data_IF_409771604871
#
_entry.id   IF_409771604871
#
_cell.length_a   1.000
_cell.length_b   1.000
_cell.length_c   1.000
_cell.angle_alpha   90.00
_cell.angle_beta   90.00
_cell.angle_gamma   90.00
#
_symmetry.space_group_name_H-M   'P 1'
#
loop_
_entity.id
_entity.type
_entity.pdbx_description
1 polymer ?
#
# COMPACT_ATOMS: atom_id res chain seq x y z
N UNK A 1 -30.64 7.10 -1.93
CA UNK A 1 -29.58 8.21 -2.10
C UNK A 1 -28.06 7.71 -1.69
N UNK A 2 -27.30 7.34 -2.50
CA UNK A 2 -25.81 7.20 -3.01
C UNK A 2 -25.35 8.27 -2.83
N UNK A 3 -24.37 8.78 -1.93
CA UNK A 3 -23.54 10.25 -1.56
C UNK A 3 -21.87 9.42 -2.59
N UNK A 4 -21.84 9.69 -3.98
CA UNK A 4 -20.31 9.42 -4.25
C UNK A 4 -20.00 10.76 -3.96
N UNK A 5 -18.54 10.92 -2.43
CA UNK A 5 -17.72 11.87 -3.14
C UNK A 5 -16.98 11.12 -4.03
N UNK A 6 -16.94 12.49 -4.75
CA UNK A 6 -16.03 12.56 -5.80
C UNK A 6 -14.50 12.85 -5.42
N UNK A 7 -13.84 11.95 -5.08
CA UNK A 7 -12.47 12.42 -4.67
C UNK A 7 -12.07 12.31 -6.50
N UNK A 8 -11.50 13.41 -6.55
CA UNK A 8 -11.27 13.84 -7.83
C UNK A 8 -9.31 12.99 -7.91
N UNK A 9 -9.26 12.34 -8.37
CA UNK A 9 -8.11 11.15 -8.18
C UNK A 9 -7.05 11.99 -9.82
N UNK A 10 -5.94 12.56 -9.08
CA UNK A 10 -5.06 12.15 -9.89
C UNK A 10 -4.34 11.13 -10.22
N UNK A 11 -3.57 10.66 -10.84
CA UNK A 11 -3.19 9.27 -10.98
C UNK A 11 -3.05 8.50 -9.49
N UNK A 12 -4.12 7.50 -9.14
CA UNK A 12 -3.93 7.27 -7.66
C UNK A 12 -2.77 5.95 -7.46
N UNK A 13 -1.53 6.25 -6.50
CA UNK A 13 -0.51 4.88 -6.40
C UNK A 13 -1.33 4.12 -5.55
N UNK A 14 -2.47 3.88 -5.53
CA UNK A 14 -2.83 2.96 -5.23
C UNK A 14 -3.76 1.89 -6.15
N UNK A 15 -3.64 0.60 -6.24
CA UNK A 15 -5.18 -0.19 -6.91
C UNK A 15 -6.50 0.09 -6.58
N UNK A 16 -7.15 -0.31 -7.58
CA UNK A 16 -9.08 -0.39 -7.38
C UNK A 16 -9.07 -1.62 -6.25
N UNK A 17 -7.84 -3.05 -6.80
CA UNK A 17 -8.29 -3.91 -5.69
C UNK A 17 -8.20 -3.45 -4.26
N UNK A 18 -6.76 -2.91 -3.99
CA UNK A 18 -6.82 -2.34 -2.51
C UNK A 18 -7.41 -1.11 -2.14
N UNK A 19 -8.14 -0.46 -3.13
CA UNK A 19 -9.06 0.70 -2.53
C UNK A 19 -10.25 -0.11 -2.35
N UNK A 20 -10.89 -1.13 -2.88
CA UNK A 20 -12.13 -2.08 -2.47
C UNK A 20 -11.48 -2.64 -1.59
N UNK A 21 -10.37 -3.52 -0.78
CA UNK A 21 -9.83 -4.13 0.13
C UNK A 21 -10.13 -2.98 1.41
N UNK A 22 -9.43 -1.87 0.96
CA UNK A 22 -9.68 -0.66 2.65
C UNK A 22 -11.40 -0.62 2.56
N UNK A 23 -12.38 -0.56 1.31
CA UNK A 23 -13.63 -0.22 1.39
C UNK A 23 -14.52 -1.09 2.20
N UNK A 24 -13.82 -2.10 1.70
CA UNK A 24 -14.51 -3.65 2.58
C UNK A 24 -14.60 -3.54 4.34
N UNK A 25 -13.48 -2.38 5.16
CA UNK A 25 -13.38 -2.76 6.76
C UNK A 25 -12.76 -3.67 7.39
N UNK A 26 -11.43 -4.08 6.44
CA UNK A 26 -10.61 -4.85 6.54
C UNK A 26 -9.38 -3.71 7.75
N UNK A 27 -8.97 -4.70 8.70
CA UNK A 27 -8.58 -3.53 9.97
C UNK A 27 -6.75 -3.38 9.11
N UNK A 28 -6.64 -4.40 8.88
CA UNK A 28 -5.51 -4.89 8.26
C UNK A 28 -4.85 -5.68 7.25
N UNK A 29 -4.19 -4.55 6.27
CA UNK A 29 -3.93 -5.17 4.72
C UNK A 29 -2.64 -5.82 4.39
N UNK A 30 -2.56 -6.93 3.47
CA UNK A 30 -1.20 -7.19 2.82
C UNK A 30 -1.14 -6.44 1.42
N UNK A 31 -0.06 -5.37 1.45
CA UNK A 31 0.31 -4.87 0.61
C UNK A 31 1.65 -5.31 0.13
N UNK A 32 1.65 -4.68 -1.45
CA UNK A 32 3.23 -4.90 -1.99
C UNK A 32 3.47 -3.51 -2.41
N UNK A 33 4.49 -2.66 -2.34
CA UNK A 33 4.84 -1.34 -2.37
C UNK A 33 5.96 -1.48 -3.97
N UNK A 34 5.82 -0.65 -5.03
CA UNK A 34 7.06 -0.44 -6.04
C UNK A 34 7.15 0.99 -5.33
N UNK A 35 8.85 1.31 -5.06
CA UNK A 35 9.32 2.73 -5.15
C UNK A 35 10.01 2.84 -6.60
N UNK A 36 9.96 4.35 -7.15
CA UNK A 36 10.49 4.77 -7.76
C UNK A 36 12.20 4.68 -8.02
N UNK A 37 12.85 4.41 -7.46
CA UNK A 37 13.66 4.18 -7.21
C UNK A 37 14.50 2.97 -6.08
N UNK A 38 15.54 2.60 -5.64
CA UNK A 38 15.73 2.09 -5.08
C UNK A 38 15.67 2.07 -3.61
N UNK A 39 15.06 1.19 -2.36
CA UNK A 39 14.67 1.50 -1.41
C UNK A 39 15.90 1.84 -0.43
N UNK A 40 16.36 3.05 -0.17
CA UNK A 40 17.02 2.99 1.15
C UNK A 40 16.54 3.24 2.33
N UNK A 41 17.42 2.88 3.36
CA UNK A 41 17.38 2.22 4.51
C UNK A 41 16.45 3.02 5.75
N UNK A 42 16.36 4.62 5.56
CA UNK A 42 14.87 5.18 5.89
C UNK A 42 13.50 4.55 5.49
N UNK A 43 13.16 4.33 4.08
CA UNK A 43 12.37 4.02 3.37
C UNK A 43 11.67 2.73 4.04
N UNK A 44 13.13 1.55 4.69
CA UNK A 44 12.75 0.59 5.03
C UNK A 44 12.31 0.59 6.57
N UNK A 45 12.73 1.63 7.45
CA UNK A 45 12.30 1.66 8.94
C UNK A 45 11.12 2.01 8.83
N UNK A 46 11.07 3.10 8.01
CA UNK A 46 9.18 3.65 7.26
C UNK A 46 8.44 2.46 7.53
N UNK A 47 8.62 1.91 6.53
CA UNK A 47 7.84 0.55 6.13
C UNK A 47 7.98 -0.37 6.88
N UNK A 48 9.31 -0.62 8.35
CA UNK A 48 9.07 -1.78 9.38
C UNK A 48 7.80 -0.74 10.34
N UNK A 49 8.25 0.38 10.31
CA UNK A 49 7.04 1.10 11.24
C UNK A 49 5.53 0.82 11.13
N UNK A 50 5.03 0.95 9.94
CA UNK A 50 3.54 0.96 9.19
C UNK A 50 3.20 -0.46 9.08
N UNK A 51 4.32 -1.39 9.04
CA UNK A 51 3.81 -3.07 8.70
C UNK A 51 4.87 -3.62 8.80
N UNK A 52 4.88 -5.15 8.71
CA UNK A 52 6.03 -6.32 8.55
C UNK A 52 6.21 -6.44 7.50
N UNK A 53 7.78 -6.63 7.85
CA UNK A 53 8.31 -6.22 6.44
C UNK A 53 8.44 -8.11 5.87
N UNK A 54 7.91 -8.47 4.81
CA UNK A 54 7.96 -9.72 4.41
C UNK A 54 9.14 -10.12 3.29
N UNK A 55 9.70 -9.65 2.77
CA UNK A 55 10.58 -9.65 1.87
C UNK A 55 10.34 -8.85 0.35
N UNK A 56 10.50 -9.27 -0.42
CA UNK A 56 9.94 -8.43 -1.80
C UNK A 56 9.72 -9.55 -2.54
N UNK A 57 8.95 -9.33 -3.74
CA UNK A 57 8.06 -9.89 -4.95
C UNK A 57 7.74 -8.57 -5.69
N UNK A 58 8.70 -9.01 -7.02
CA UNK A 58 8.28 -8.64 -8.74
C UNK A 58 8.63 -7.23 -8.39
N UNK A 59 9.73 -6.67 -7.45
CA UNK A 59 10.40 -5.87 -7.48
C UNK A 59 9.66 -4.49 -6.58
N UNK A 60 8.57 -5.52 -5.37
CA UNK A 60 8.02 -4.68 -4.68
C UNK A 60 8.83 -4.77 -3.23
N UNK A 61 8.46 -4.43 -2.44
CA UNK A 61 8.46 -4.44 -0.83
C UNK A 61 7.19 -4.95 -0.42
N UNK A 62 7.08 -6.22 -0.15
CA UNK A 62 5.73 -6.48 0.73
C UNK A 62 5.34 -6.66 1.99
N UNK A 63 5.13 -5.86 2.53
CA UNK A 63 4.18 -5.16 3.89
C UNK A 63 2.58 -6.17 3.98
N UNK A 64 3.49 -6.81 5.22
CA UNK A 64 1.89 -7.42 6.27
C UNK A 64 0.96 -6.53 7.22
N UNK A 65 -0.13 -6.53 7.18
CA UNK A 65 -0.52 -6.04 8.20
C UNK A 65 -1.09 -4.43 8.77
N UNK A 66 -1.04 -4.08 7.11
CA UNK A 66 -0.79 -2.65 7.58
C UNK A 66 -2.33 -1.75 7.48
N UNK A 67 -2.23 -0.89 8.12
CA UNK A 67 -3.58 -0.14 8.19
C UNK A 67 -3.95 0.87 7.40
N UNK A 68 -5.24 0.70 6.83
CA UNK A 68 -5.88 1.56 6.06
C UNK A 68 -5.19 2.73 5.85
N UNK A 69 -5.11 3.80 7.00
CA UNK A 69 -4.79 4.63 6.97
C UNK A 69 -3.26 5.27 6.75
N UNK A 70 -2.60 3.99 7.08
CA UNK A 70 -1.29 4.35 6.64
C UNK A 70 -0.50 4.03 5.24
N UNK A 71 -1.80 3.56 4.65
CA UNK A 71 -1.63 3.20 3.19
C UNK A 71 -2.09 4.37 2.32
N UNK A 72 -2.93 5.03 2.92
CA UNK A 72 -3.19 6.45 2.45
C UNK A 72 -2.46 7.63 3.02
N UNK A 73 -1.76 7.30 3.58
CA UNK A 73 -0.49 8.09 4.15
C UNK A 73 1.17 7.86 2.98
N UNK A 74 1.50 6.30 2.80
CA UNK A 74 2.77 5.90 2.17
C UNK A 74 1.66 6.40 0.41
N UNK A 75 0.82 6.16 0.04
CA UNK A 75 0.38 6.92 -1.22
C UNK A 75 0.96 8.48 -1.42
N UNK A 76 0.80 9.31 -0.46
CA UNK A 76 1.34 10.70 -0.76
C UNK A 76 2.88 11.10 -0.62
N UNK A 77 3.42 9.88 -0.49
CA UNK A 77 5.03 9.90 -0.85
C UNK A 77 5.47 9.98 -2.44
N UNK A 78 6.58 10.97 -2.21
CA UNK A 78 6.71 11.45 -3.78
C UNK A 78 7.50 10.28 -4.09
N UNK A 79 8.35 9.13 -3.87
CA UNK A 79 9.07 8.24 -3.97
C UNK A 79 8.38 6.72 -4.28
N UNK A 80 6.75 6.95 -3.76
CA UNK A 80 6.26 5.64 -3.82
C UNK A 80 5.54 5.77 -5.29
N UNK A 81 5.46 4.93 -6.26
CA UNK A 81 5.56 4.58 -7.34
C UNK A 81 4.00 3.80 -7.80
N UNK A 82 3.52 2.64 -7.18
CA UNK A 82 2.74 1.91 -6.79
C UNK A 82 2.43 1.66 -5.56
N UNK A 83 0.98 1.10 -5.14
CA UNK A 83 0.84 -0.06 -4.05
C UNK A 83 0.10 -0.54 -4.54
N UNK A 84 -0.17 -1.69 -4.53
CA UNK A 84 -1.24 -2.88 -4.82
C UNK A 84 -1.31 -4.14 -3.76
N UNK A 85 -2.57 -4.51 -3.77
CA UNK A 85 -2.80 -5.32 -2.80
C UNK A 85 -2.01 -6.52 -2.72
N UNK A 86 -1.60 -7.41 -1.76
CA UNK A 86 -0.54 -8.82 -1.73
C UNK A 86 -1.37 -9.77 -2.37
N UNK A 87 -1.16 -10.81 -3.23
CA UNK A 87 -1.63 -12.22 -2.92
C UNK A 87 -1.42 -12.65 -1.47
N UNK A 88 -2.18 -13.30 -1.47
CA UNK A 88 -2.14 -14.57 -0.31
C UNK A 88 -0.77 -15.31 0.09
N UNK A 89 -0.33 -15.09 1.19
CA UNK A 89 1.21 -15.94 1.19
C UNK A 89 0.85 -17.35 1.26
N UNK A 90 1.23 -18.10 0.51
CA UNK A 90 1.35 -19.34 -0.44
C UNK A 90 1.80 -20.39 1.12
N UNK A 91 0.85 -20.72 1.85
CA UNK A 91 0.98 -21.77 2.84
C UNK A 91 2.10 -23.09 2.32
#
# INVERSE_FOLDING_TARGET
FFQTYGFVTGPSRISDKLSGAMASGQEKIDILIWAKFPAEAFHMELYQTLGAIRGELDGAVRLGRVKPQDIKFLSRKYWIEKIDLAPPEKS
#
